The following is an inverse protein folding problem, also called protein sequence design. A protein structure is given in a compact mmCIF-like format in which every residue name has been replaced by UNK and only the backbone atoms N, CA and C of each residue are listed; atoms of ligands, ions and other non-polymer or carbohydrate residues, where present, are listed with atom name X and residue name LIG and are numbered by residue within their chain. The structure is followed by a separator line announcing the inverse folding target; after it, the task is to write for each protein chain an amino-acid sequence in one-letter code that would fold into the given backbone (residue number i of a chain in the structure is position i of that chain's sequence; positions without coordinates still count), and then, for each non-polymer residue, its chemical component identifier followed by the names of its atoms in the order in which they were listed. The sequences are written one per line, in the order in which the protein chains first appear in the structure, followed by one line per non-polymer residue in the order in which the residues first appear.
data_IF_585799314671
#
_entry.id   IF_585799314671
#
_cell.length_a   1.000
_cell.length_b   1.000
_cell.length_c   1.000
_cell.angle_alpha   90.00
_cell.angle_beta   90.00
_cell.angle_gamma   90.00
#
_symmetry.space_group_name_H-M   'P 1'
#
loop_
_entity.id
_entity.type
_entity.pdbx_description
1 polymer ?
#
# COMPACT_ATOMS: atom_id res chain seq x y z
N UNK A 1 -46.37 -0.73 24.88
CA UNK A 1 -45.31 0.22 23.76
C UNK A 1 -43.96 -0.36 24.49
N UNK A 2 -43.32 -1.12 23.78
CA UNK A 2 -41.98 -2.02 24.38
C UNK A 2 -41.24 -0.85 24.27
N UNK A 3 -40.53 -0.45 25.20
CA UNK A 3 -39.46 0.60 25.27
C UNK A 3 -37.84 0.40 24.70
N UNK A 4 -37.75 -0.74 24.46
CA UNK A 4 -36.77 -1.43 24.29
C UNK A 4 -35.42 -1.05 22.77
N UNK A 5 -36.45 -0.54 21.81
CA UNK A 5 -35.27 -0.83 20.23
C UNK A 5 -35.41 0.62 19.98
N UNK A 6 -35.54 1.67 20.59
CA UNK A 6 -34.75 2.95 19.89
C UNK A 6 -33.81 2.97 20.68
N UNK A 7 -32.91 2.18 21.53
CA UNK A 7 -31.74 1.85 22.20
C UNK A 7 -30.48 1.25 21.15
N UNK A 8 -31.43 0.28 20.77
CA UNK A 8 -30.43 -0.52 20.08
C UNK A 8 -30.00 -0.19 18.92
N UNK A 9 -30.80 0.77 18.46
CA UNK A 9 -30.78 1.44 16.64
C UNK A 9 -29.35 2.38 16.80
N UNK A 10 -29.82 3.33 18.10
CA UNK A 10 -28.58 4.21 18.27
C UNK A 10 -27.54 3.60 18.61
N UNK A 11 -27.26 2.45 19.12
CA UNK A 11 -26.37 1.50 19.71
C UNK A 11 -25.19 1.23 18.52
N UNK A 12 -25.51 0.93 17.79
CA UNK A 12 -25.29 0.07 15.71
C UNK A 12 -25.20 1.43 14.97
N UNK A 13 -25.94 2.54 15.12
CA UNK A 13 -25.31 3.15 14.38
C UNK A 13 -24.25 4.14 15.08
N UNK A 14 -24.25 4.04 16.34
CA UNK A 14 -22.92 4.54 16.58
C UNK A 14 -21.65 3.83 16.95
N UNK A 15 -21.78 2.36 17.05
CA UNK A 15 -20.60 1.23 16.45
C UNK A 15 -20.26 1.47 15.29
N UNK A 16 -21.08 1.60 14.02
CA UNK A 16 -20.56 1.96 12.44
C UNK A 16 -19.66 3.14 12.56
N UNK A 17 -20.02 4.29 13.26
CA UNK A 17 -18.93 5.37 13.29
C UNK A 17 -17.87 5.48 13.87
N UNK A 18 -17.64 4.99 14.95
CA UNK A 18 -16.79 4.16 15.75
C UNK A 18 -15.51 3.70 14.77
N UNK A 19 -16.07 2.31 13.98
CA UNK A 19 -15.46 1.82 13.31
C UNK A 19 -14.57 2.47 12.14
N UNK A 20 -15.94 3.41 11.43
CA UNK A 20 -15.49 4.28 10.42
C UNK A 20 -14.21 5.08 10.75
N UNK A 21 -14.23 5.80 11.80
CA UNK A 21 -12.81 6.51 12.68
C UNK A 21 -11.73 5.85 12.79
N UNK A 22 -12.02 4.96 13.38
CA UNK A 22 -10.65 4.01 13.31
C UNK A 22 -10.55 3.18 12.06
N UNK A 23 -10.52 2.84 11.01
CA UNK A 23 -10.59 2.47 10.16
C UNK A 23 -10.05 3.79 9.17
N UNK A 24 -10.43 4.67 9.00
CA UNK A 24 -10.03 6.50 8.13
C UNK A 24 -8.74 6.90 8.93
N UNK A 25 -8.61 6.30 9.81
CA UNK A 25 -7.51 6.77 10.91
C UNK A 25 -6.29 5.83 10.60
N UNK A 26 -6.47 4.27 10.37
CA UNK A 26 -5.34 3.40 9.67
C UNK A 26 -5.60 3.65 8.14
N UNK A 27 -6.64 4.20 7.26
CA UNK A 27 -6.25 4.56 6.03
C UNK A 27 -5.38 5.42 5.75
N UNK A 28 -5.30 6.60 6.52
CA UNK A 28 -5.26 7.78 5.78
C UNK A 28 -3.39 8.04 6.90
N UNK A 29 -3.17 7.12 8.22
CA UNK A 29 -1.78 7.16 8.31
C UNK A 29 -1.50 8.73 9.19
N UNK A 30 -0.46 9.13 8.47
CA UNK A 30 0.42 10.37 9.24
C UNK A 30 -1.05 11.77 8.47
N UNK A 31 -1.82 11.53 7.28
CA UNK A 31 -2.62 12.42 6.74
C UNK A 31 -3.80 12.60 7.83
N UNK A 32 -3.77 11.73 8.89
CA UNK A 32 -4.72 11.88 9.76
C UNK A 32 -4.46 12.73 11.22
N UNK A 33 -3.30 13.23 10.49
CA UNK A 33 -2.57 14.36 11.55
C UNK A 33 -3.66 15.78 11.72
N UNK A 34 -3.52 15.69 9.77
CA UNK A 34 -4.37 17.48 9.74
C UNK A 34 -5.64 17.25 9.60
N UNK A 35 -6.48 15.87 9.87
CA UNK A 35 -8.36 15.96 9.67
C UNK A 35 -8.26 16.18 11.06
N UNK A 36 -7.48 15.15 12.21
CA UNK A 36 -7.69 14.96 13.43
C UNK A 36 -7.26 16.49 14.27
N UNK A 37 -6.76 17.54 13.60
CA UNK A 37 -6.04 18.24 13.81
C UNK A 37 -7.03 19.28 15.25
N UNK A 38 -8.13 19.93 15.03
CA UNK A 38 -8.75 20.36 15.22
C UNK A 38 -10.23 19.81 16.20
N UNK A 39 -10.23 18.85 16.37
CA UNK A 39 -11.79 18.28 16.53
C UNK A 39 -11.24 17.39 18.53
N UNK A 40 -11.91 18.71 19.33
CA UNK A 40 -12.64 18.14 20.67
C UNK A 40 -13.28 16.88 20.59
N UNK A 41 -14.33 17.21 19.89
CA UNK A 41 -15.13 16.23 19.59
C UNK A 41 -14.74 14.61 19.73
N UNK A 42 -13.76 14.12 19.02
CA UNK A 42 -13.35 12.87 19.14
C UNK A 42 -12.88 12.45 20.19
N UNK A 43 -12.53 13.11 21.06
CA UNK A 43 -12.28 12.84 22.74
C UNK A 43 -13.46 12.86 23.53
N UNK A 44 -14.58 13.90 23.54
CA UNK A 44 -15.83 13.21 23.95
C UNK A 44 -16.43 12.29 22.89
N UNK A 45 -16.48 12.23 21.93
CA UNK A 45 -17.23 11.39 21.14
C UNK A 45 -16.99 9.71 21.51
N UNK A 46 -15.97 9.33 21.38
CA UNK A 46 -15.16 8.34 22.01
C UNK A 46 -15.47 8.27 23.83
N UNK A 47 -15.21 9.10 24.50
CA UNK A 47 -15.65 9.39 25.96
C UNK A 47 -16.90 8.42 26.05
N UNK A 48 -18.04 8.94 25.35
CA UNK A 48 -19.16 8.35 25.70
C UNK A 48 -19.46 6.98 25.60
N UNK A 49 -18.30 6.14 24.72
CA UNK A 49 -18.45 4.95 24.25
C UNK A 49 -17.77 3.95 25.32
N UNK A 50 -16.57 4.71 25.67
CA UNK A 50 -15.84 3.89 26.44
C UNK A 50 -16.26 4.07 27.91
N UNK A 51 -17.61 4.91 28.04
CA UNK A 51 -18.08 4.82 29.52
C UNK A 51 -19.70 3.51 29.62
N UNK A 52 -19.45 3.35 28.35
CA UNK A 52 -20.97 2.23 27.93
C UNK A 52 -20.97 1.02 28.79
N UNK A 53 -21.96 0.40 29.30
CA UNK A 53 -22.43 -0.56 29.89
C UNK A 53 -22.21 -1.87 29.01
N UNK A 54 -22.15 -1.69 27.69
CA UNK A 54 -22.01 -2.47 26.64
C UNK A 54 -20.29 -2.84 26.18
N UNK A 55 -19.84 -4.14 26.70
CA UNK A 55 -18.68 -4.19 26.49
C UNK A 55 -18.02 -4.31 25.20
N UNK A 56 -18.82 -4.51 24.05
CA UNK A 56 -18.22 -4.69 22.79
C UNK A 56 -18.31 -3.30 22.24
N UNK A 57 -18.50 -2.33 22.45
CA UNK A 57 -18.90 -0.91 21.71
C UNK A 57 -17.78 -0.21 22.77
N UNK A 58 -17.22 -0.92 23.97
CA UNK A 58 -16.13 -0.57 24.88
C UNK A 58 -14.62 -1.09 24.15
N UNK A 59 -14.66 -2.14 23.74
CA UNK A 59 -13.50 -3.00 22.54
C UNK A 59 -13.39 -1.87 21.38
N UNK A 60 -14.39 -1.81 20.96
CA UNK A 60 -14.62 -1.60 19.47
C UNK A 60 -13.88 0.17 19.84
N UNK A 61 -14.34 0.80 20.83
CA UNK A 61 -13.89 2.20 21.03
C UNK A 61 -12.57 2.26 21.65
N UNK A 62 -11.99 1.04 22.33
CA UNK A 62 -10.23 1.21 22.75
C UNK A 62 -9.77 0.60 21.57
N UNK A 63 -10.24 -0.14 20.58
CA UNK A 63 -9.35 -0.24 19.66
C UNK A 63 -9.18 1.34 18.96
N UNK A 64 -10.19 1.95 18.44
CA UNK A 64 -9.83 3.11 17.69
C UNK A 64 -9.29 4.04 18.20
N UNK A 65 -9.24 3.90 19.77
CA UNK A 65 -8.50 4.83 20.39
C UNK A 65 -7.09 4.48 20.08
N UNK A 66 -6.51 3.08 20.18
CA UNK A 66 -5.41 2.57 20.03
C UNK A 66 -5.00 3.12 18.73
N UNK A 67 -5.70 2.98 18.17
CA UNK A 67 -5.18 2.89 16.45
C UNK A 67 -5.09 4.58 16.18
N UNK A 68 -5.91 5.56 16.72
CA UNK A 68 -5.39 7.00 16.50
C UNK A 68 -4.60 7.12 17.49
N UNK A 69 -4.14 6.58 18.88
CA UNK A 69 -2.92 6.70 19.70
C UNK A 69 -1.68 6.27 18.48
N UNK A 70 -2.04 4.91 18.08
CA UNK A 70 -0.49 4.81 17.27
C UNK A 70 -0.55 5.61 16.31
N UNK A 71 -0.83 6.37 15.19
CA UNK A 71 -0.89 7.57 14.57
C UNK A 71 -0.34 8.65 14.98
N UNK A 72 -0.65 9.29 16.20
CA UNK A 72 0.57 10.29 17.46
C UNK A 72 1.49 9.85 17.80
N UNK A 73 1.36 8.62 18.27
CA UNK A 73 2.83 8.16 19.25
C UNK A 73 3.95 7.85 18.14
N UNK A 74 3.74 6.96 16.79
CA UNK A 74 4.25 6.55 15.74
C UNK A 74 5.31 7.82 15.76
N UNK A 75 6.49 8.00 16.36
CA UNK A 75 7.47 8.37 16.92
C UNK A 75 8.37 8.07 15.48
N UNK A 76 8.46 8.44 14.13
CA UNK A 76 8.96 7.23 12.97
C UNK A 76 9.97 6.75 13.26
N UNK A 77 9.95 5.31 13.70
CA UNK A 77 10.87 4.16 13.88
C UNK A 77 11.33 4.12 12.01
N UNK A 78 11.21 4.88 11.07
CA UNK A 78 11.50 5.03 9.74
C UNK A 78 12.61 4.91 10.48
N UNK A 79 13.96 3.77 9.93
CA UNK A 79 14.97 3.80 9.66
C UNK A 79 15.98 5.25 9.41
N UNK A 80 16.84 5.65 10.56
CA UNK A 80 17.75 6.69 10.67
C UNK A 80 18.02 6.82 9.02
N UNK A 81 17.15 7.40 8.42
CA UNK A 81 18.12 7.42 6.46
C UNK A 81 18.69 8.47 6.56
N UNK A 82 20.36 8.54 6.90
CA UNK A 82 21.11 9.44 5.93
C UNK A 82 20.41 10.19 4.79
N UNK A 83 20.40 10.99 4.90
CA UNK A 83 20.11 11.64 3.20
C UNK A 83 21.00 11.51 2.49
N UNK A 84 21.69 10.66 1.70
CA UNK A 84 22.33 10.60 0.64
C UNK A 84 21.49 11.31 -0.77
N UNK A 85 22.31 12.70 -0.62
CA UNK A 85 22.26 13.60 -1.57
C UNK A 85 22.78 13.39 -3.29
N UNK A 86 21.86 12.18 -3.58
CA UNK A 86 22.19 11.55 -4.99
C UNK A 86 22.46 12.82 -6.06
N UNK A 87 23.42 12.54 -6.93
CA UNK A 87 23.53 13.67 -7.81
C UNK A 87 22.98 12.60 -9.32
N UNK A 88 22.80 12.90 -10.62
CA UNK A 88 21.87 12.13 -11.83
C UNK A 88 22.89 11.06 -11.72
N UNK A 89 24.49 11.81 -11.79
CA UNK A 89 25.41 11.09 -12.12
C UNK A 89 25.84 9.68 -11.25
N UNK A 90 25.23 9.93 -10.28
CA UNK A 90 25.50 8.76 -9.18
C UNK A 90 24.51 7.86 -9.84
N UNK A 91 23.30 8.22 -10.22
CA UNK A 91 22.25 7.48 -10.49
C UNK A 91 22.07 6.56 -11.72
N UNK A 92 23.01 7.35 -12.53
CA UNK A 92 23.01 6.47 -14.33
C UNK A 92 24.25 5.49 -13.62
N UNK A 93 25.14 5.62 -13.15
CA UNK A 93 25.83 4.83 -12.37
C UNK A 93 25.38 3.85 -11.88
N UNK A 94 24.33 3.92 -11.02
CA UNK A 94 24.23 2.64 -10.36
C UNK A 94 23.28 1.84 -11.05
N UNK A 95 22.57 2.85 -12.30
CA UNK A 95 21.72 1.55 -13.14
C UNK A 95 22.57 0.82 -14.09
N UNK A 96 23.76 0.94 -14.58
CA UNK A 96 24.29 0.82 -15.68
C UNK A 96 25.06 -0.73 -14.40
N UNK A 97 25.63 -0.40 -13.30
CA UNK A 97 25.63 -1.24 -12.31
C UNK A 97 25.20 -2.16 -11.66
N UNK A 98 23.66 -2.19 -12.11
CA UNK A 98 22.55 -3.49 -11.92
C UNK A 98 22.24 -4.23 -13.49
N UNK A 99 22.66 -3.05 -14.72
CA UNK A 99 22.83 -3.85 -16.11
C UNK A 99 23.75 -4.81 -15.91
N UNK A 100 24.59 -4.72 -15.78
CA UNK A 100 25.73 -5.32 -15.76
C UNK A 100 25.36 -6.58 -14.84
N UNK A 101 24.87 -6.76 -13.60
CA UNK A 101 24.87 -7.97 -13.10
C UNK A 101 23.24 -8.58 -13.61
N UNK A 102 22.24 -7.85 -14.38
CA UNK A 102 21.03 -8.28 -14.39
C UNK A 102 21.27 -9.10 -15.81
N UNK A 103 22.21 -8.68 -16.95
CA UNK A 103 22.27 -8.85 -18.04
C UNK A 103 22.45 -10.78 -18.30
N UNK A 104 23.77 -11.18 -17.48
CA UNK A 104 23.69 -12.54 -17.34
C UNK A 104 22.41 -13.17 -17.00
N UNK A 105 21.74 -13.02 -15.97
CA UNK A 105 20.45 -13.21 -15.71
C UNK A 105 19.36 -13.10 -16.91
N UNK A 106 19.41 -12.26 -17.30
CA UNK A 106 18.36 -11.90 -18.91
C UNK A 106 18.98 -13.14 -20.00
N UNK A 107 20.11 -13.27 -19.99
CA UNK A 107 20.43 -14.21 -21.48
C UNK A 107 20.26 -15.71 -20.89
N UNK A 108 20.61 -15.79 -19.31
CA UNK A 108 20.08 -17.29 -19.21
C UNK A 108 18.80 -17.53 -19.34
N UNK A 109 17.94 -16.99 -19.07
CA UNK A 109 16.34 -17.09 -19.29
C UNK A 109 16.52 -17.21 -20.37
N UNK A 110 16.68 -16.36 -21.36
CA UNK A 110 16.13 -16.46 -22.58
C UNK A 110 16.78 -18.09 -23.55
N UNK A 111 18.10 -18.27 -22.90
CA UNK A 111 18.86 -19.39 -23.54
C UNK A 111 17.99 -20.58 -22.96
N UNK A 112 17.09 -20.32 -21.49
CA UNK A 112 16.64 -21.91 -21.22
C UNK A 112 15.08 -21.93 -21.65
N UNK A 113 13.93 -20.89 -22.08
CA UNK A 113 12.82 -20.60 -22.84
C UNK A 113 12.24 -20.11 -21.15
N UNK A 114 12.81 -19.76 -20.00
CA UNK A 114 12.30 -19.13 -19.10
C UNK A 114 11.68 -17.69 -18.79
N UNK A 115 10.46 -17.73 -18.54
CA UNK A 115 9.79 -16.73 -17.96
C UNK A 115 10.06 -16.20 -16.55
N UNK A 116 10.48 -14.65 -16.09
CA UNK A 116 11.19 -13.98 -15.44
C UNK A 116 9.53 -13.20 -14.59
N UNK A 117 9.90 -12.77 -13.26
CA UNK A 117 8.71 -12.35 -12.50
C UNK A 117 9.74 -10.95 -12.45
N UNK A 118 9.41 -9.86 -12.81
CA UNK A 118 10.14 -8.35 -12.21
C UNK A 118 8.56 -7.90 -11.38
N UNK A 119 8.93 -7.71 -9.84
CA UNK A 119 8.21 -7.43 -8.74
C UNK A 119 9.08 -6.53 -7.97
N UNK A 120 8.35 -5.83 -7.66
CA UNK A 120 8.39 -4.57 -6.39
C UNK A 120 7.85 -4.63 -5.42
N UNK A 121 8.43 -4.62 -4.22
CA UNK A 121 7.86 -4.91 -3.09
C UNK A 121 8.45 -3.41 -2.06
N UNK A 122 7.06 -2.32 -2.11
CA UNK A 122 7.05 -1.41 -1.28
C UNK A 122 7.96 -1.17 -0.03
N UNK A 123 8.04 -2.24 0.89
CA UNK A 123 8.74 -2.24 1.82
C UNK A 123 10.69 -2.16 1.81
N UNK A 124 10.54 -2.58 0.63
CA UNK A 124 12.38 -2.96 0.36
C UNK A 124 12.54 -2.07 -1.03
N UNK A 125 11.83 -1.06 -1.42
CA UNK A 125 12.68 -0.45 -2.33
C UNK A 125 13.82 0.23 -2.31
N UNK A 126 14.85 0.58 -3.22
CA UNK A 126 16.14 1.02 -3.49
C UNK A 126 16.21 2.27 -2.75
N UNK A 127 17.16 2.63 -1.79
CA UNK A 127 17.59 3.64 -1.66
C UNK A 127 17.46 4.83 -2.61
N UNK A 128 18.13 4.43 -4.04
CA UNK A 128 18.27 5.41 -5.03
C UNK A 128 16.66 5.48 -5.33
N UNK A 129 15.77 4.58 -5.62
CA UNK A 129 13.68 4.93 -5.83
C UNK A 129 13.37 5.63 -4.60
N UNK A 130 14.12 6.32 -3.47
CA UNK A 130 13.40 6.46 -2.13
C UNK A 130 13.53 7.76 -2.27
N UNK A 131 14.95 8.01 -2.57
CA UNK A 131 15.65 9.35 -2.96
C UNK A 131 14.65 9.73 -3.80
N UNK A 132 14.81 9.49 -5.04
CA UNK A 132 13.96 10.04 -6.17
C UNK A 132 12.52 10.51 -6.27
N UNK A 133 12.01 9.35 -5.46
CA UNK A 133 10.69 9.46 -5.78
C UNK A 133 9.92 9.50 -4.79
N UNK A 134 10.28 9.53 -3.56
CA UNK A 134 10.16 8.97 -1.98
C UNK A 134 9.01 7.38 -1.99
N UNK A 135 8.71 7.36 -1.32
CA UNK A 135 8.02 6.04 -0.39
C UNK A 135 6.43 6.02 -1.26
N UNK A 136 6.33 5.81 -2.82
CA UNK A 136 5.33 6.22 -3.35
C UNK A 136 4.56 5.22 -4.60
N UNK A 137 3.59 5.28 -4.82
CA UNK A 137 3.06 4.34 -5.95
C UNK A 137 4.25 4.24 -7.15
N UNK A 138 5.18 5.78 -7.77
CA UNK A 138 5.31 5.75 -8.75
C UNK A 138 6.82 5.36 -8.29
N UNK A 139 7.32 5.26 -7.25
CA UNK A 139 8.74 4.61 -6.93
C UNK A 139 8.84 3.29 -7.40
N UNK A 140 7.22 2.71 -7.23
CA UNK A 140 7.43 1.38 -7.06
C UNK A 140 7.26 1.16 -9.01
N UNK A 141 6.50 1.70 -9.77
CA UNK A 141 6.59 1.39 -11.00
C UNK A 141 7.68 1.87 -11.86
N UNK A 142 8.36 2.80 -11.38
CA UNK A 142 9.82 3.18 -11.93
C UNK A 142 10.85 2.14 -11.66
N UNK A 143 10.71 1.56 -10.40
CA UNK A 143 11.79 0.33 -10.35
C UNK A 143 11.43 -0.96 -10.64
N UNK A 144 10.06 -0.95 -11.27
CA UNK A 144 10.20 -2.03 -12.28
C UNK A 144 10.37 -1.98 -13.66
N UNK A 145 9.99 -0.78 -14.05
CA UNK A 145 10.26 -0.09 -15.81
C UNK A 145 11.98 -0.45 -15.86
N UNK A 146 12.49 0.30 -14.45
CA UNK A 146 13.93 0.29 -15.03
C UNK A 146 14.92 -1.44 -15.49
N UNK A 147 13.95 -2.10 -14.90
CA UNK A 147 14.56 -4.07 -15.25
C UNK A 147 13.47 -4.02 -16.20
N UNK A 148 12.88 -3.64 -16.78
CA UNK A 148 11.95 -4.00 -17.67
C UNK A 148 12.71 -3.02 -19.02
N UNK A 149 12.99 -2.44 -19.10
CA UNK A 149 13.91 -1.50 -20.03
C UNK A 149 15.31 -2.44 -20.46
N UNK A 150 15.83 -2.92 -18.95
CA UNK A 150 17.07 -3.55 -19.68
C UNK A 150 16.30 -5.16 -20.31
N UNK A 151 15.37 -6.05 -19.94
CA UNK A 151 14.91 -6.22 -20.61
C UNK A 151 14.60 -6.31 -22.06
N UNK A 152 13.70 -5.30 -22.29
CA UNK A 152 13.51 -4.79 -23.91
C UNK A 152 14.68 -4.94 -24.56
N UNK A 153 15.60 -3.96 -23.70
CA UNK A 153 17.08 -3.96 -24.82
C UNK A 153 17.79 -5.14 -25.28
N UNK A 154 17.71 -6.17 -24.26
CA UNK A 154 18.14 -7.32 -24.85
C UNK A 154 17.04 -8.35 -25.89
N UNK A 155 15.68 -7.88 -26.37
CA UNK A 155 14.24 -8.33 -26.78
C UNK A 155 14.62 -9.90 -26.24
N UNK A 156 14.41 -9.18 -24.63
CA UNK A 156 13.65 -10.49 -23.74
C UNK A 156 12.47 -9.84 -23.31
N UNK A 157 11.14 -10.51 -23.47
CA UNK A 157 9.90 -10.43 -23.72
C UNK A 157 8.99 -11.17 -22.52
N UNK A 158 9.95 -12.51 -22.46
CA UNK A 158 9.22 -13.42 -21.45
C UNK A 158 9.08 -12.86 -20.03
N UNK A 159 8.54 -11.80 -19.56
CA UNK A 159 8.52 -11.57 -18.16
C UNK A 159 6.72 -11.01 -17.70
N UNK A 160 7.19 -11.31 -16.29
CA UNK A 160 5.37 -11.01 -15.73
C UNK A 160 5.62 -9.74 -14.47
N UNK A 161 4.75 -8.65 -14.42
CA UNK A 161 5.11 -7.50 -13.51
C UNK A 161 4.39 -8.11 -12.35
N UNK A 162 4.96 -7.82 -11.15
CA UNK A 162 4.03 -7.78 -9.47
C UNK A 162 3.99 -6.57 -8.87
N UNK A 163 3.47 -6.25 -8.42
CA UNK A 163 3.48 -5.20 -7.15
C UNK A 163 3.10 -5.35 -6.19
N UNK A 164 4.04 -5.50 -4.80
CA UNK A 164 3.71 -6.02 -3.68
C UNK A 164 3.30 -4.31 -2.61
N UNK A 165 2.61 -4.48 -2.01
CA UNK A 165 2.30 -3.65 -1.07
C UNK A 165 1.94 -3.70 0.45
N UNK A 166 1.88 -3.69 1.49
CA UNK A 166 1.13 -3.98 2.51
C UNK A 166 -0.18 -3.23 2.79
N UNK A 167 0.04 -1.87 2.19
CA UNK A 167 -1.61 -0.73 2.18
C UNK A 167 -2.00 -0.84 0.57
N UNK A 168 -3.29 -1.66 0.81
CA UNK A 168 -3.57 -2.26 -0.46
C UNK A 168 -4.29 -1.01 -1.06
N UNK A 169 -4.20 0.36 -0.83
CA UNK A 169 -4.75 1.44 -1.18
C UNK A 169 -3.55 2.07 -2.61
N UNK A 170 -2.08 1.86 -2.23
CA UNK A 170 -0.78 1.93 -2.35
C UNK A 170 -1.02 0.86 -3.81
N UNK A 171 -0.91 -0.65 -3.39
CA UNK A 171 -0.75 -1.19 -4.23
C UNK A 171 -1.95 -0.98 -5.23
N UNK A 172 -3.48 -0.58 -5.29
CA UNK A 172 -4.11 -0.42 -6.11
C UNK A 172 -3.59 0.49 -7.41
N UNK A 173 -3.04 1.93 -6.82
CA UNK A 173 -2.44 2.85 -7.37
C UNK A 173 -1.42 2.84 -7.99
N UNK A 174 -0.47 2.00 -7.01
CA UNK A 174 0.69 1.24 -8.40
C UNK A 174 0.89 0.42 -9.72
N UNK A 175 -0.21 -0.52 -9.70
CA UNK A 175 -1.04 -0.96 -10.47
C UNK A 175 -1.19 -0.76 -11.71
N UNK A 176 -2.43 0.52 -11.00
CA UNK A 176 -3.22 1.39 -12.16
C UNK A 176 -1.86 2.49 -12.83
N UNK A 177 -0.96 3.32 -12.18
CA UNK A 177 0.40 3.59 -12.73
C UNK A 177 0.64 2.69 -13.69
N UNK A 178 1.14 1.54 -13.37
CA UNK A 178 1.97 0.48 -14.21
C UNK A 178 0.92 0.45 -15.57
N UNK A 179 -0.08 -0.32 -15.32
CA UNK A 179 -0.87 -0.43 -16.63
C UNK A 179 -1.00 0.93 -17.40
N UNK A 180 -0.85 2.22 -17.13
CA UNK A 180 -0.91 3.51 -17.61
C UNK A 180 0.57 4.09 -18.46
N UNK A 181 1.09 3.64 -17.47
CA UNK A 181 2.52 3.89 -18.06
C UNK A 181 2.99 2.68 -19.36
N UNK A 182 2.81 1.58 -19.29
CA UNK A 182 2.63 0.50 -20.18
C UNK A 182 1.94 0.90 -21.20
N UNK A 183 0.70 1.39 -21.18
CA UNK A 183 -0.24 2.02 -22.05
C UNK A 183 0.55 3.12 -23.23
N UNK A 184 1.21 4.06 -22.52
CA UNK A 184 1.68 5.21 -23.11
C UNK A 184 3.38 4.27 -23.69
N UNK A 185 3.59 3.84 -24.04
CA UNK A 185 4.83 2.97 -24.04
C UNK A 185 4.55 1.80 -24.94
N UNK A 186 3.37 1.39 -25.15
CA UNK A 186 2.80 0.58 -26.31
C UNK A 186 2.92 -0.38 -25.37
N UNK A 187 3.31 -0.79 -24.49
CA UNK A 187 3.59 -2.40 -23.80
C UNK A 187 2.17 -3.13 -22.94
N UNK A 188 2.64 -4.71 -23.36
CA UNK A 188 1.37 -5.34 -23.29
C UNK A 188 1.86 -6.74 -22.70
N UNK A 189 2.74 -6.65 -21.32
CA UNK A 189 2.71 -7.36 -20.40
C UNK A 189 1.81 -7.85 -20.03
N UNK A 190 1.86 -8.99 -19.13
CA UNK A 190 1.31 -9.76 -17.87
C UNK A 190 1.32 -9.16 -16.66
N UNK A 191 -0.04 -8.96 -15.52
CA UNK A 191 0.06 -8.86 -14.52
C UNK A 191 0.12 -9.82 -13.63
N UNK A 192 0.82 -9.94 -12.65
CA UNK A 192 0.45 -10.55 -11.35
C UNK A 192 -0.08 -10.51 -10.41
N UNK A 193 -0.74 -9.94 -10.21
CA UNK A 193 -2.00 -9.57 -8.72
C UNK A 193 -2.20 -10.34 -7.87
N UNK A 194 -1.31 -9.85 -6.69
CA UNK A 194 -1.30 -10.45 -5.33
C UNK A 194 -1.41 -9.92 -3.93
N UNK A 195 -2.10 -10.08 -3.22
CA UNK A 195 -2.41 -8.96 -2.18
C UNK A 195 -1.33 -9.74 -1.03
N UNK A 196 -0.22 -8.52 -0.78
CA UNK A 196 0.94 -9.17 0.25
C UNK A 196 0.26 -8.72 1.43
N UNK A 197 0.35 -9.41 3.08
CA UNK A 197 -0.18 -9.86 3.94
C UNK A 197 -1.80 -9.12 4.46
N UNK A 198 -2.43 -9.76 3.61
CA UNK A 198 -3.48 -9.49 3.94
C UNK A 198 -4.18 -10.55 5.32
N UNK A 199 -2.84 -10.95 6.32
CA UNK A 199 -3.39 -11.45 7.45
C UNK A 199 -3.71 -12.31 7.59
N UNK A 200 -3.85 -13.38 8.70
CA UNK A 200 -4.82 -14.92 8.90
C UNK A 200 -6.02 -14.06 9.38
N UNK A 201 -7.14 -15.54 9.29
CA UNK A 201 -8.67 -15.40 9.04
C UNK A 201 -9.31 -14.71 7.78
N UNK A 202 -10.71 -13.74 8.79
CA UNK A 202 -11.51 -13.00 7.54
C UNK A 202 -10.76 -12.28 7.23
N UNK A 203 -10.00 -11.00 7.81
CA UNK A 203 -9.08 -10.04 7.13
C UNK A 203 -8.50 -10.06 6.02
N UNK A 204 -7.57 -11.04 6.37
CA UNK A 204 -6.77 -11.62 5.18
C UNK A 204 -7.73 -11.64 3.84
N UNK A 205 -9.15 -12.52 4.54
CA UNK A 205 -9.93 -12.70 2.67
C UNK A 205 -10.97 -11.09 2.71
N UNK A 206 -10.77 -10.73 3.34
CA UNK A 206 -11.33 -9.35 3.08
C UNK A 206 -9.98 -8.52 2.53
N UNK A 207 -8.88 -8.07 2.38
CA UNK A 207 -8.08 -7.13 1.91
C UNK A 207 -7.47 -8.01 0.36
N UNK A 208 -7.73 -9.35 0.52
CA UNK A 208 -7.56 -10.24 -0.94
C UNK A 208 -8.65 -9.73 -1.43
N UNK A 209 -9.68 -9.64 -1.22
CA UNK A 209 -11.08 -9.60 -2.27
C UNK A 209 -11.19 -8.82 -2.60
N UNK A 210 -11.21 -6.93 -1.48
CA UNK A 210 -10.85 -5.80 -2.25
C UNK A 210 -9.97 -5.51 -2.86
N UNK A 211 -8.50 -6.06 -2.79
CA UNK A 211 -7.77 -5.75 -3.82
C UNK A 211 -7.37 -6.24 -4.91
N UNK A 212 -8.38 -7.33 -4.80
CA UNK A 212 -8.37 -8.14 -6.19
C UNK A 212 -9.76 -7.09 -7.12
N UNK A 213 -10.82 -7.34 -6.40
CA UNK A 213 -12.04 -6.74 -6.80
C UNK A 213 -11.63 -5.42 -7.29
N UNK A 214 -11.37 -4.52 -6.82
CA UNK A 214 -11.06 -3.47 -7.17
C UNK A 214 -10.22 -3.34 -8.48
N UNK A 215 -8.99 -4.24 -8.47
CA UNK A 215 -7.96 -4.19 -9.52
C UNK A 215 -8.87 -4.69 -11.00
N UNK A 216 -9.66 -5.81 -10.50
CA UNK A 216 -10.48 -6.21 -11.49
C UNK A 216 -12.28 -5.50 -11.77
N UNK A 217 -12.28 -4.56 -11.45
CA UNK A 217 -13.55 -3.56 -11.66
C UNK A 217 -12.68 -2.65 -12.46
N UNK A 218 -13.40 -2.95 -14.03
CA UNK A 218 -13.27 -2.37 -15.11
C UNK A 218 -14.56 -1.02 -14.93
N UNK A 219 -14.16 -0.37 -14.53
CA UNK A 219 -14.69 1.03 -14.83
C UNK A 219 -14.79 1.01 -16.26
N UNK A 220 -16.18 1.35 -16.99
CA UNK A 220 -16.89 1.76 -18.92
C UNK A 220 -16.34 2.32 -19.14
#
# INVERSE_FOLDING_TARGET
MRPGYSWCAKAKCGEGAVIVLGDLADALGSNVKMIFRYMTFYGEFLGEFLQSEYEQLKETATWAQGMIGCVFSVSDRRAEFEQLEYTDDDYQKELEDIEKVFVPLVEKCKKYGRAMGIGTNHGSLSDRIMSYFGDSPRGMVESAFEFARICRKLDFHNFVFSMKASNPVIMVQAYRLLVAEMYVQGWDYPLHLGVTEAGEGEDGRMKSAIGIGTLLQVSP
#
